data_IF_122974629565
#
_entry.id   IF_122974629565
#
_cell.length_a   1.000
_cell.length_b   1.000
_cell.length_c   1.000
_cell.angle_alpha   90.00
_cell.angle_beta   90.00
_cell.angle_gamma   90.00
#
_symmetry.space_group_name_H-M   'P 1'
#
loop_
_entity.id
_entity.type
_entity.pdbx_description
1 polymer ?
#
# COMPACT_ATOMS: atom_id res chain seq x y z
N UNK A 1 -7.83 -36.72 67.86
CA UNK A 1 -7.90 -36.51 66.34
C UNK A 1 -6.87 -38.04 66.26
N UNK A 2 -7.03 -38.88 65.52
CA UNK A 2 -6.64 -40.04 65.88
C UNK A 2 -5.83 -40.56 64.90
N UNK A 3 -4.98 -41.09 65.06
CA UNK A 3 -4.39 -42.15 63.67
C UNK A 3 -4.67 -43.28 62.83
N UNK A 4 -6.00 -43.30 63.44
CA UNK A 4 -6.51 -44.30 62.50
C UNK A 4 -7.59 -43.13 61.06
N UNK A 5 -7.65 -42.54 61.47
CA UNK A 5 -7.86 -41.43 60.19
C UNK A 5 -6.86 -41.26 59.72
N UNK A 6 -5.75 -41.07 59.83
CA UNK A 6 -4.49 -40.62 59.36
C UNK A 6 -4.60 -41.97 58.07
N UNK A 7 -4.66 -43.68 58.37
CA UNK A 7 -4.25 -44.58 58.02
C UNK A 7 -5.40 -44.21 56.74
N UNK A 8 -6.89 -44.48 57.34
CA UNK A 8 -7.65 -44.25 56.41
C UNK A 8 -7.63 -43.42 55.40
N UNK A 9 -7.18 -42.54 55.54
CA UNK A 9 -6.76 -41.25 54.57
C UNK A 9 -5.85 -41.70 53.43
N UNK A 10 -4.39 -42.41 53.83
CA UNK A 10 -3.32 -42.78 53.57
C UNK A 10 -4.07 -43.85 52.48
N UNK A 11 -4.97 -45.19 52.78
CA UNK A 11 -5.97 -45.55 52.15
C UNK A 11 -6.85 -45.12 50.87
N UNK A 12 -6.65 -43.90 50.96
CA UNK A 12 -7.68 -43.11 50.23
C UNK A 12 -7.03 -42.96 48.94
N UNK A 13 -5.75 -42.70 49.23
CA UNK A 13 -4.81 -42.15 48.43
C UNK A 13 -4.02 -42.55 47.63
N UNK A 14 -4.37 -43.91 47.92
CA UNK A 14 -3.55 -45.07 47.35
C UNK A 14 -2.32 -45.35 47.52
N UNK A 15 -2.17 -45.47 48.83
CA UNK A 15 -0.54 -45.49 49.61
C UNK A 15 -0.71 -46.97 49.69
N UNK A 16 0.85 -47.64 49.08
CA UNK A 16 1.04 -49.49 48.73
C UNK A 16 1.34 -49.69 50.29
N UNK A 17 1.37 -48.82 51.05
CA UNK A 17 1.67 -49.53 52.85
C UNK A 17 0.37 -49.38 53.81
N UNK A 18 -0.64 -48.58 53.58
CA UNK A 18 -1.57 -48.31 53.87
C UNK A 18 -2.35 -49.67 54.75
N UNK A 19 -2.13 -51.02 54.25
CA UNK A 19 -2.52 -51.80 55.06
C UNK A 19 -1.89 -52.31 56.30
N UNK A 20 -0.33 -52.11 55.90
CA UNK A 20 0.33 -52.65 57.10
C UNK A 20 0.69 -51.42 58.57
N UNK A 21 -0.26 -50.11 58.38
CA UNK A 21 -0.35 -49.37 59.12
C UNK A 21 -1.10 -49.29 60.20
N UNK A 22 -0.89 -49.97 61.62
CA UNK A 22 -1.36 -49.80 62.78
C UNK A 22 -1.85 -48.28 62.81
N UNK A 23 -3.21 -48.29 63.08
CA UNK A 23 -3.69 -46.78 64.13
C UNK A 23 -3.06 -46.61 65.22
N UNK A 24 -2.64 -48.02 66.46
CA UNK A 24 -2.23 -47.40 67.76
C UNK A 24 -1.24 -47.30 67.93
N UNK A 25 -0.19 -47.57 66.84
CA UNK A 25 1.31 -47.21 66.31
C UNK A 25 1.15 -45.66 66.32
N UNK A 26 0.47 -44.97 66.39
CA UNK A 26 0.53 -43.38 66.21
C UNK A 26 -0.31 -42.47 67.31
N UNK A 27 -0.34 -43.51 68.39
CA UNK A 27 -1.05 -42.57 69.32
C UNK A 27 -0.15 -42.29 70.84
N UNK A 28 1.08 -42.78 70.39
CA UNK A 28 2.55 -42.12 71.05
C UNK A 28 2.93 -41.15 70.54
N UNK A 29 3.60 -40.79 69.26
CA UNK A 29 3.95 -39.62 68.53
C UNK A 29 3.19 -38.63 68.90
N UNK A 30 2.22 -38.64 68.50
CA UNK A 30 0.91 -38.03 68.80
C UNK A 30 0.53 -37.62 70.28
N UNK A 31 0.88 -38.12 71.31
CA UNK A 31 0.56 -38.07 72.44
C UNK A 31 0.12 -37.09 73.23
N UNK A 32 0.98 -35.31 72.85
CA UNK A 32 1.20 -34.06 73.62
C UNK A 32 0.54 -33.26 72.41
N UNK A 33 -0.70 -32.51 72.98
CA UNK A 33 -1.59 -31.49 72.20
C UNK A 33 -0.74 -30.55 70.75
N UNK A 34 0.41 -30.23 71.23
CA UNK A 34 1.30 -29.80 70.08
C UNK A 34 1.57 -30.39 69.23
N UNK A 35 1.58 -31.99 69.02
CA UNK A 35 1.50 -32.48 68.43
C UNK A 35 0.45 -33.49 67.16
N UNK A 36 -0.75 -33.18 68.18
CA UNK A 36 -1.75 -33.07 67.67
C UNK A 36 -2.33 -32.51 66.75
N UNK A 37 -2.29 -31.65 67.09
CA UNK A 37 -2.12 -30.14 65.69
C UNK A 37 -1.48 -30.83 64.96
N UNK A 38 -0.06 -31.00 64.89
CA UNK A 38 0.24 -31.13 63.16
C UNK A 38 -0.21 -32.68 62.54
N UNK A 39 -0.49 -33.81 63.61
CA UNK A 39 -1.43 -34.53 62.63
C UNK A 39 -2.82 -33.86 62.48
N UNK A 40 -3.82 -33.13 62.72
CA UNK A 40 -4.81 -32.46 61.87
C UNK A 40 -4.70 -32.06 61.20
N UNK A 41 -3.66 -30.90 60.81
CA UNK A 41 -2.37 -30.47 59.68
C UNK A 41 -2.58 -31.16 59.12
N UNK A 42 -1.53 -32.37 58.83
CA UNK A 42 -1.34 -33.26 57.71
C UNK A 42 -3.03 -34.09 57.28
N UNK A 43 -3.62 -34.33 58.07
CA UNK A 43 -4.97 -34.90 57.51
C UNK A 43 -5.94 -33.99 57.04
N UNK A 44 -5.56 -32.57 57.21
CA UNK A 44 -6.62 -31.68 56.15
C UNK A 44 -6.07 -30.96 55.11
N UNK A 45 -4.47 -31.18 54.94
CA UNK A 45 -3.81 -31.23 53.76
C UNK A 45 -3.06 -31.82 53.18
N UNK A 46 -3.42 -33.19 53.12
CA UNK A 46 -3.45 -34.29 52.86
C UNK A 46 -4.52 -34.20 51.54
N UNK A 47 -4.66 -33.95 50.69
CA UNK A 47 -6.10 -34.31 49.58
C UNK A 47 -5.86 -35.18 48.32
N UNK A 48 -6.71 -36.11 47.79
CA UNK A 48 -6.09 -36.26 46.26
C UNK A 48 -6.15 -35.61 45.43
N UNK A 49 -5.92 -34.39 45.56
CA UNK A 49 -5.83 -33.36 44.45
C UNK A 49 -4.27 -33.25 44.73
N UNK A 50 -3.26 -33.19 45.56
CA UNK A 50 -1.98 -33.22 45.97
C UNK A 50 -1.04 -34.17 45.62
N UNK A 51 -1.66 -35.33 45.47
CA UNK A 51 -1.06 -36.86 45.22
C UNK A 51 -0.74 -36.52 43.44
N UNK A 52 0.26 -36.65 42.82
CA UNK A 52 0.65 -36.87 41.72
C UNK A 52 0.26 -37.92 40.97
N UNK A 53 -0.59 -38.03 39.72
CA UNK A 53 -1.10 -39.28 39.67
C UNK A 53 0.42 -39.69 38.68
N UNK A 54 0.12 -41.23 38.42
CA UNK A 54 1.12 -42.00 37.32
C UNK A 54 1.95 -40.87 36.58
N UNK A 55 0.97 -40.46 35.28
CA UNK A 55 1.15 -39.48 34.16
C UNK A 55 1.71 -38.34 34.24
N UNK A 56 1.98 -37.74 35.79
CA UNK A 56 2.42 -36.22 36.01
C UNK A 56 3.84 -37.12 36.51
N UNK A 57 3.96 -37.88 37.44
CA UNK A 57 5.25 -38.78 37.72
C UNK A 57 6.23 -38.73 36.55
N UNK A 58 5.77 -39.35 35.58
CA UNK A 58 5.90 -39.66 34.49
C UNK A 58 6.77 -38.61 33.50
N UNK A 59 6.04 -37.17 33.39
CA UNK A 59 6.29 -36.63 32.79
C UNK A 59 7.35 -35.33 33.22
N UNK A 60 7.51 -35.72 35.02
CA UNK A 60 8.22 -35.04 35.89
C UNK A 60 9.76 -35.75 35.40
N UNK A 61 9.32 -36.77 35.61
CA UNK A 61 11.04 -37.86 35.37
C UNK A 61 11.45 -37.88 33.43
N UNK A 62 10.60 -37.22 32.94
CA UNK A 62 11.10 -37.09 31.59
C UNK A 62 11.64 -35.69 31.78
N UNK A 63 11.07 -34.81 31.95
CA UNK A 63 11.96 -33.37 32.15
C UNK A 63 13.01 -33.36 33.31
N UNK A 64 13.35 -34.58 33.97
CA UNK A 64 14.66 -34.69 34.58
C UNK A 64 15.53 -35.15 33.50
N UNK A 65 15.03 -36.05 33.09
CA UNK A 65 16.00 -36.74 31.66
C UNK A 65 16.63 -35.92 30.44
N UNK A 66 15.33 -34.81 30.21
CA UNK A 66 15.75 -33.71 29.21
C UNK A 66 16.81 -32.49 29.94
N UNK A 67 16.58 -32.58 31.21
CA UNK A 67 17.38 -31.44 31.59
C UNK A 67 16.79 -30.02 31.47
N UNK A 68 15.14 -30.24 31.56
CA UNK A 68 14.44 -29.14 31.37
C UNK A 68 13.87 -28.80 32.33
N UNK A 69 14.44 -29.41 33.31
CA UNK A 69 13.70 -28.56 34.90
C UNK A 69 14.23 -27.32 35.26
N UNK A 70 13.59 -26.51 35.11
CA UNK A 70 13.63 -25.67 35.84
C UNK A 70 13.72 -25.37 37.57
N UNK A 71 15.47 -25.20 38.17
CA UNK A 71 15.76 -25.03 39.50
C UNK A 71 16.60 -23.91 40.16
N UNK A 72 16.41 -23.52 41.46
CA UNK A 72 17.55 -22.56 41.71
C UNK A 72 17.07 -21.20 41.09
N UNK A 73 18.80 -20.88 40.73
CA UNK A 73 18.76 -19.75 40.07
C UNK A 73 18.15 -19.50 38.71
N UNK A 74 17.98 -20.38 38.07
CA UNK A 74 17.57 -20.51 36.54
C UNK A 74 15.44 -20.12 36.86
N UNK A 75 15.00 -20.32 38.02
CA UNK A 75 13.69 -20.44 38.16
C UNK A 75 13.68 -19.10 38.97
N UNK A 76 14.26 -18.43 39.71
CA UNK A 76 14.31 -17.21 40.19
C UNK A 76 14.69 -15.87 38.87
N UNK A 77 15.42 -16.49 37.83
CA UNK A 77 15.62 -15.37 36.94
C UNK A 77 14.28 -15.80 35.79
N UNK A 78 13.10 -16.50 35.51
CA UNK A 78 12.98 -16.63 35.05
C UNK A 78 11.12 -15.99 35.75
N UNK A 79 11.31 -16.02 37.19
CA UNK A 79 10.24 -15.01 37.96
C UNK A 79 10.56 -13.84 37.82
N UNK A 80 11.65 -13.07 38.01
CA UNK A 80 12.02 -12.00 37.77
C UNK A 80 11.72 -11.25 36.41
N UNK A 81 11.87 -12.36 35.55
CA UNK A 81 11.60 -12.06 33.80
C UNK A 81 9.78 -11.29 33.79
N UNK A 82 9.60 -12.26 34.61
CA UNK A 82 7.71 -12.19 34.62
C UNK A 82 7.18 -10.77 35.98
N UNK A 83 8.07 -10.67 36.44
CA UNK A 83 8.10 -10.09 37.79
C UNK A 83 8.32 -8.04 36.55
N UNK A 84 9.33 -8.12 35.98
CA UNK A 84 9.11 -6.82 34.57
C UNK A 84 8.30 -6.67 34.73
N UNK A 85 7.12 -7.48 34.08
CA UNK A 85 5.86 -7.44 33.72
C UNK A 85 4.64 -6.54 35.07
N UNK A 86 4.93 -6.89 36.24
CA UNK A 86 3.94 -7.04 37.12
C UNK A 86 4.18 -5.74 38.01
N UNK A 87 5.09 -4.70 37.75
CA UNK A 87 5.41 -3.46 38.56
C UNK A 87 5.09 -2.64 37.68
N UNK A 88 4.23 -2.28 36.65
CA UNK A 88 3.82 -1.58 35.86
C UNK A 88 2.23 -1.90 35.56
N UNK A 89 1.68 -1.60 36.86
CA UNK A 89 -0.14 -1.84 36.59
C UNK A 89 -0.94 -1.36 37.97
N UNK A 90 -0.16 0.20 38.32
CA UNK A 90 -0.81 1.38 38.39
C UNK A 90 -1.84 0.88 37.62
N UNK A 91 -3.14 0.11 37.29
CA UNK A 91 -4.24 0.03 36.02
C UNK A 91 -4.96 1.36 36.12
N UNK A 92 -4.68 2.16 37.06
CA UNK A 92 -5.33 3.54 37.04
C UNK A 92 -4.76 4.49 35.83
N UNK A 93 -3.01 4.93 35.92
CA UNK A 93 -2.61 6.15 35.39
C UNK A 93 -2.12 5.76 33.45
N UNK A 94 -2.30 4.48 33.64
CA UNK A 94 -2.19 4.02 32.14
C UNK A 94 -3.21 4.34 31.24
N UNK A 95 -4.34 4.14 31.97
CA UNK A 95 -5.85 4.39 30.82
C UNK A 95 -6.31 5.62 31.16
N UNK A 96 -5.85 6.86 31.49
CA UNK A 96 -6.00 8.08 31.21
C UNK A 96 -4.88 8.66 30.95
N UNK A 97 -3.56 8.63 30.85
CA UNK A 97 -2.74 8.73 29.78
C UNK A 97 -2.88 8.12 28.22
N UNK A 98 -3.55 7.25 28.37
CA UNK A 98 -3.48 6.62 26.62
C UNK A 98 -4.89 6.77 25.89
N UNK A 99 -6.01 7.31 26.41
CA UNK A 99 -6.87 7.95 26.46
C UNK A 99 -6.55 9.96 25.80
N UNK A 100 -6.27 10.11 26.68
CA UNK A 100 -5.78 11.79 26.62
C UNK A 100 -4.80 11.41 24.62
N UNK A 101 -3.39 10.33 24.78
CA UNK A 101 -2.59 11.04 23.91
C UNK A 101 -3.35 9.91 22.35
N UNK A 102 -4.59 8.87 22.94
CA UNK A 102 -5.30 8.69 21.66
C UNK A 102 -5.98 9.40 21.45
N UNK A 103 -6.95 10.71 21.81
CA UNK A 103 -7.68 12.17 21.51
C UNK A 103 -6.54 12.68 20.97
N UNK A 104 -5.60 13.08 20.94
CA UNK A 104 -4.76 14.04 20.47
C UNK A 104 -4.29 13.37 19.32
N UNK A 105 -4.04 11.87 19.17
CA UNK A 105 -3.44 11.43 17.70
C UNK A 105 -5.00 11.80 16.38
N UNK A 106 -5.89 11.49 17.31
CA UNK A 106 -7.47 11.46 16.76
C UNK A 106 -7.75 12.93 16.00
N UNK A 107 -7.52 13.92 17.54
CA UNK A 107 -7.53 15.50 16.88
C UNK A 107 -6.43 15.98 15.77
N UNK A 108 -5.09 15.30 15.90
CA UNK A 108 -4.48 15.53 14.82
C UNK A 108 -4.35 15.00 13.21
N UNK A 109 -4.74 13.99 13.34
CA UNK A 109 -5.53 12.95 12.39
C UNK A 109 -6.56 13.94 11.27
N UNK A 110 -7.18 14.44 12.27
CA UNK A 110 -8.75 15.41 11.74
C UNK A 110 -8.02 16.48 11.05
N UNK A 111 -7.04 17.08 11.90
CA UNK A 111 -6.31 18.48 11.10
C UNK A 111 -5.63 17.63 9.80
N UNK A 112 -5.12 17.09 9.74
CA UNK A 112 -4.29 16.41 8.50
C UNK A 112 -5.08 15.99 7.70
N UNK A 113 -6.42 15.65 7.76
CA UNK A 113 -7.22 15.29 6.81
C UNK A 113 -8.07 16.77 6.27
N UNK A 114 -8.30 17.48 6.92
CA UNK A 114 -8.65 19.05 6.64
C UNK A 114 -7.72 19.12 5.60
N UNK A 115 -6.40 19.25 6.01
CA UNK A 115 -5.18 20.10 5.70
C UNK A 115 -5.18 19.32 3.85
N UNK A 116 -5.27 18.41 3.73
CA UNK A 116 -5.15 17.41 2.84
C UNK A 116 -6.27 17.77 1.88
N UNK A 117 -7.53 17.80 2.20
CA UNK A 117 -8.97 17.85 1.52
C UNK A 117 -8.40 19.55 0.63
N UNK A 118 -7.61 20.69 1.52
CA UNK A 118 -7.73 21.75 1.13
C UNK A 118 -6.64 21.38 0.08
N UNK A 119 -5.31 20.87 -0.27
CA UNK A 119 -4.17 20.79 -0.92
C UNK A 119 -4.83 20.19 -2.46
N UNK A 120 -5.62 18.88 -2.08
CA UNK A 120 -6.64 18.90 -3.08
C UNK A 120 -7.36 19.52 -3.91
N UNK A 121 -7.97 20.63 -3.10
CA UNK A 121 -8.70 21.54 -4.13
C UNK A 121 -7.93 22.61 -4.62
N UNK A 122 -6.61 23.04 -4.25
CA UNK A 122 -6.02 23.81 -4.75
C UNK A 122 -5.45 23.22 -6.23
N UNK A 123 -5.17 21.53 -5.96
CA UNK A 123 -3.88 20.65 -7.37
C UNK A 123 -5.47 20.63 -8.33
N UNK A 124 -6.72 20.38 -7.82
CA UNK A 124 -8.10 20.48 -8.88
C UNK A 124 -7.95 22.06 -9.66
N UNK A 125 -8.04 22.61 -8.95
CA UNK A 125 -7.77 24.30 -9.31
C UNK A 125 -6.91 24.78 -10.30
N UNK A 126 -5.83 24.33 -9.87
CA UNK A 126 -4.74 24.71 -10.92
C UNK A 126 -4.65 23.49 -11.92
N UNK A 127 -5.13 22.36 -12.03
CA UNK A 127 -4.93 21.46 -13.36
C UNK A 127 -6.09 21.64 -14.13
N UNK A 128 -7.07 22.76 -13.60
CA UNK A 128 -8.11 23.15 -14.32
C UNK A 128 -7.64 24.59 -15.53
N UNK A 129 -6.75 25.47 -14.65
CA UNK A 129 -5.80 26.43 -15.18
C UNK A 129 -4.82 25.76 -16.54
N UNK A 130 -4.49 25.08 -15.94
CA UNK A 130 -3.62 24.00 -16.92
C UNK A 130 -4.00 23.73 -17.96
N UNK A 131 -5.28 22.99 -18.43
CA UNK A 131 -6.48 22.33 -18.87
C UNK A 131 -6.90 23.56 -19.87
N UNK A 132 -6.98 24.73 -19.27
CA UNK A 132 -7.53 25.81 -20.05
C UNK A 132 -6.58 26.71 -20.86
N UNK A 133 -5.16 26.93 -20.54
CA UNK A 133 -4.03 26.82 -21.34
C UNK A 133 -3.83 26.39 -22.18
N UNK A 134 -3.95 25.41 -21.75
CA UNK A 134 -2.94 23.54 -23.03
C UNK A 134 -4.47 23.65 -23.83
N UNK A 135 -5.64 24.27 -23.70
CA UNK A 135 -7.18 24.77 -24.99
C UNK A 135 -6.29 25.20 -25.63
N UNK A 136 -5.94 26.71 -25.23
CA UNK A 136 -5.39 27.61 -25.40
C UNK A 136 -4.21 27.82 -26.86
N UNK A 137 -3.43 27.17 -26.02
CA UNK A 137 -1.82 26.79 -26.68
C UNK A 137 -2.32 25.97 -28.46
N UNK A 138 -3.54 24.70 -27.72
CA UNK A 138 -3.63 24.27 -28.87
C UNK A 138 -4.22 24.99 -30.20
N UNK A 139 -5.29 25.95 -29.98
CA UNK A 139 -6.02 27.18 -30.82
C UNK A 139 -5.31 27.52 -31.17
N UNK A 140 -4.38 28.23 -31.07
CA UNK A 140 -2.98 29.16 -31.66
C UNK A 140 -2.34 28.14 -32.17
N UNK A 141 -1.90 26.86 -31.97
CA UNK A 141 -1.51 26.08 -33.09
C UNK A 141 -2.06 25.90 -34.20
N UNK A 142 -3.37 25.70 -34.08
CA UNK A 142 -4.37 24.95 -34.47
C UNK A 142 -4.59 26.12 -35.76
N UNK A 143 -5.10 27.46 -35.24
CA UNK A 143 -4.72 28.45 -35.82
C UNK A 143 -3.49 29.08 -37.03
N UNK A 144 -3.12 28.93 -36.36
CA UNK A 144 -1.26 29.30 -36.96
C UNK A 144 -1.54 28.38 -38.31
N UNK A 145 -1.43 26.74 -38.17
CA UNK A 145 -1.49 26.15 -38.88
C UNK A 145 -2.89 25.81 -39.92
N UNK A 146 -3.86 26.68 -39.89
CA UNK A 146 -4.87 27.01 -40.94
C UNK A 146 -4.43 28.04 -41.95
N UNK A 147 -3.86 29.56 -40.92
CA UNK A 147 -3.34 30.46 -41.65
C UNK A 147 -2.12 30.18 -42.85
N UNK A 148 -1.51 29.41 -42.44
CA UNK A 148 -0.15 28.31 -43.17
C UNK A 148 -0.50 27.91 -44.26
N UNK A 149 -1.63 26.95 -43.89
CA UNK A 149 -1.97 26.18 -45.34
C UNK A 149 -3.00 27.28 -46.14
N UNK A 150 -3.96 28.28 -45.62
CA UNK A 150 -4.42 29.01 -46.78
C UNK A 150 -3.49 30.16 -47.22
N UNK A 151 -2.36 30.69 -46.79
CA UNK A 151 -1.24 31.05 -47.49
C UNK A 151 -0.99 30.10 -48.68
N UNK A 152 -0.59 28.87 -48.50
CA UNK A 152 -0.03 27.99 -48.89
C UNK A 152 -0.89 27.75 -50.78
N UNK A 153 -2.30 27.81 -50.13
CA UNK A 153 -3.42 27.79 -51.15
C UNK A 153 -3.44 28.39 -51.90
N UNK A 154 -3.01 30.21 -51.81
CA UNK A 154 -3.51 31.32 -52.27
C UNK A 154 -1.95 31.62 -52.77
N UNK A 155 -0.90 30.92 -52.12
CA UNK A 155 0.26 31.52 -53.21
C UNK A 155 0.76 30.36 -54.30
N UNK A 156 -0.01 29.21 -54.08
CA UNK A 156 -0.26 28.35 -55.39
C UNK A 156 -1.02 29.05 -56.28
N UNK A 157 -1.96 29.46 -56.27
CA UNK A 157 -3.03 30.01 -57.23
C UNK A 157 -2.38 31.31 -57.28
N UNK A 158 -1.11 32.07 -57.14
CA UNK A 158 -0.74 32.87 -57.45
C UNK A 158 0.87 32.66 -58.24
N UNK A 159 1.13 30.75 -58.46
CA UNK A 159 2.27 30.44 -58.56
C UNK A 159 1.65 30.37 -60.09
N UNK A 160 -0.07 30.02 -59.98
CA UNK A 160 -0.22 29.34 -61.76
C UNK A 160 -0.45 30.20 -62.49
N UNK A 161 -1.17 31.62 -61.97
CA UNK A 161 -1.33 32.77 -62.61
C UNK A 161 0.06 33.36 -63.25
N UNK A 162 1.28 33.16 -62.62
CA UNK A 162 3.23 33.81 -63.25
C UNK A 162 2.79 32.63 -64.03
N UNK A 163 2.63 31.64 -63.82
CA UNK A 163 2.90 30.48 -65.16
C UNK A 163 2.60 30.93 -66.44
N UNK A 164 1.50 31.56 -66.37
CA UNK A 164 0.46 31.80 -67.43
C UNK A 164 0.46 32.92 -67.73
N UNK A 165 0.99 33.89 -67.13
CA UNK A 165 1.42 35.22 -67.93
C UNK A 165 2.87 34.93 -68.48
N UNK A 166 3.36 34.43 -68.10
CA UNK A 166 4.75 34.40 -68.35
C UNK A 166 5.24 33.12 -69.86
N UNK A 167 4.00 32.27 -69.90
CA UNK A 167 3.84 31.49 -70.96
C UNK A 167 3.14 32.52 -72.29
N UNK A 168 2.32 33.13 -71.75
CA UNK A 168 1.47 34.21 -72.75
C UNK A 168 2.51 35.46 -73.24
N UNK A 169 3.73 35.39 -72.29
CA UNK A 169 4.54 36.81 -72.78
C UNK A 169 5.96 35.84 -73.71
N UNK A 170 5.64 34.74 -73.49
CA UNK A 170 6.71 34.12 -74.26
C UNK A 170 6.34 33.99 -75.41
N UNK A 171 4.58 33.55 -75.82
CA UNK A 171 4.53 33.36 -77.23
C UNK A 171 3.90 34.86 -77.53
N UNK A 172 4.06 36.00 -76.91
CA UNK A 172 3.91 37.23 -77.49
C UNK A 172 5.57 37.56 -78.14
N UNK A 173 6.77 37.11 -77.21
CA UNK A 173 7.57 37.26 -78.13
C UNK A 173 7.91 36.83 -78.79
N UNK A 174 7.84 35.16 -78.69
CA UNK A 174 7.66 34.22 -80.33
C UNK A 174 6.38 35.25 -81.49
N UNK A 175 5.73 35.44 -80.99
CA UNK A 175 5.04 36.10 -82.05
C UNK A 175 5.62 37.65 -82.70
N UNK A 176 6.54 37.98 -81.95
CA UNK A 176 7.04 38.96 -82.41
C UNK A 176 8.06 39.13 -83.00
N UNK A 177 9.00 38.02 -82.71
CA UNK A 177 10.09 37.13 -83.58
C UNK A 177 9.71 36.77 -84.78
N UNK A 178 8.19 36.27 -85.14
CA UNK A 178 8.16 35.59 -86.32
C UNK A 178 7.56 37.23 -86.91
N UNK A 179 7.20 38.06 -87.07
CA UNK A 179 6.78 39.71 -87.18
C UNK A 179 7.87 39.63 -87.65
N UNK A 180 9.12 40.03 -87.07
CA UNK A 180 10.05 40.32 -87.63
C UNK A 180 10.58 39.68 -88.63
N UNK A 181 11.02 38.77 -88.59
CA UNK A 181 11.00 37.66 -89.64
C UNK A 181 10.69 38.03 -90.71
N UNK A 182 8.84 37.56 -90.88
CA UNK A 182 8.06 38.09 -91.97
C UNK A 182 8.22 39.30 -92.01
N UNK A 183 8.85 40.58 -91.33
CA UNK A 183 8.94 41.97 -91.96
C UNK A 183 10.48 41.47 -92.76
N UNK A 184 11.49 40.79 -91.72
CA UNK A 184 12.70 40.37 -92.93
C UNK A 184 11.95 39.43 -94.15
N UNK A 185 11.28 38.73 -94.03
CA UNK A 185 10.92 37.94 -95.48
C UNK A 185 10.03 39.32 -96.66
N UNK A 186 9.79 40.00 -95.75
CA UNK A 186 8.65 41.06 -96.38
C UNK A 186 8.81 41.81 -97.72
N UNK A 187 9.74 41.06 -98.70
CA UNK A 187 10.12 41.41 -100.23
C UNK A 187 8.96 40.09 -100.82
N UNK A 188 8.10 39.44 -99.92
CA UNK A 188 7.23 38.24 -100.27
C UNK A 188 5.77 38.15 -99.81
N UNK A 189 4.58 39.35 -99.90
CA UNK A 189 3.84 39.22 -98.88
C UNK A 189 2.80 39.58 -100.48
N UNK A 190 2.43 38.07 -100.50
CA UNK A 190 0.67 37.74 -101.34
C UNK A 190 0.36 36.58 -101.27
N UNK A 191 0.90 35.73 -100.50
CA UNK A 191 0.73 34.29 -100.57
C UNK A 191 -0.64 34.20 -98.98
N UNK A 192 -0.20 34.47 -98.32
CA UNK A 192 -0.34 34.37 -96.82
C UNK A 192 -1.80 35.01 -96.22
N UNK A 193 -2.65 35.41 -96.67
CA UNK A 193 -3.70 36.23 -96.51
C UNK A 193 -5.32 35.19 -96.75
N UNK A 194 -4.68 33.57 -97.71
CA UNK A 194 -5.60 33.06 -97.72
C UNK A 194 -5.88 31.68 -96.30
N UNK A 195 -5.12 31.84 -95.54
CA UNK A 195 -4.50 30.88 -94.78
C UNK A 195 -5.39 31.41 -93.76
N UNK A 196 -5.42 32.58 -93.20
CA UNK A 196 -6.45 33.57 -91.60
C UNK A 196 -7.70 33.50 -92.07
N UNK A 197 -7.66 33.28 -92.91
CA UNK A 197 -9.75 33.37 -93.09
C UNK A 197 -10.25 31.77 -92.79
N UNK A 198 -9.22 30.89 -92.77
CA UNK A 198 -10.19 29.59 -92.72
C UNK A 198 -10.14 28.97 -91.08
N UNK A 199 -9.74 29.92 -89.93
CA UNK A 199 -9.39 29.95 -88.05
C UNK A 199 -9.87 30.78 -88.06
N UNK A 200 -11.05 31.94 -88.15
CA UNK A 200 -12.03 32.52 -88.10
C UNK A 200 -13.56 31.86 -88.11
N UNK A 201 -13.87 30.47 -88.36
CA UNK A 201 -14.80 29.87 -88.51
C UNK A 201 -15.23 28.96 -87.98
N UNK A 202 -14.60 28.71 -87.13
CA UNK A 202 -14.65 27.23 -86.04
C UNK A 202 -13.95 27.79 -84.22
N UNK A 203 -14.33 29.36 -84.14
CA UNK A 203 -14.29 29.63 -82.62
C UNK A 203 -15.65 30.21 -82.26
#
# INVERSE_FOLDING_TARGET
MSGARLCALLGELGYEGAEKLDPDSFEWPFQYDDARSILDWICSSLRPSNVLSLSELSQYEQFVQEGKLLEGEDLDFAYDSISAFSSRRDNQEAVFGAEEGLKDIRDATVAYKAEALELQKQLRSLQSKFDMLTGQASALIQGRRARVAATSTVNGHLTTIDDSLSGRNLQAYECCSWKDSIYCTRAGALSFWRGCLAWFRFY
#
